data_IF_170081469251
#
_entry.id   IF_170081469251
#
_cell.length_a   1.000
_cell.length_b   1.000
_cell.length_c   1.000
_cell.angle_alpha   90.00
_cell.angle_beta   90.00
_cell.angle_gamma   90.00
#
_symmetry.space_group_name_H-M   'P 1'
#
loop_
_entity.id
_entity.type
_entity.pdbx_description
1 polymer ?
#
# COMPACT_ATOMS: atom_id res chain seq x y z
N UNK A 1 3.36 34.54 67.76
CA UNK A 1 2.78 34.09 68.41
C UNK A 1 1.93 32.89 67.96
N UNK A 2 1.82 31.37 67.87
CA UNK A 2 1.15 30.32 68.20
C UNK A 2 1.32 29.41 66.59
N UNK A 3 2.12 28.75 65.88
CA UNK A 3 1.85 27.29 66.29
C UNK A 3 0.84 26.45 66.39
N UNK A 4 0.75 25.52 65.67
CA UNK A 4 0.49 24.38 65.70
C UNK A 4 0.74 23.33 64.55
N UNK A 5 1.81 22.76 64.17
CA UNK A 5 1.75 21.25 64.18
C UNK A 5 0.96 20.28 62.98
N UNK A 6 1.83 19.80 62.14
CA UNK A 6 1.43 18.06 61.66
C UNK A 6 0.14 17.56 61.90
N UNK A 7 -0.07 16.78 61.17
CA UNK A 7 -0.27 15.65 60.67
C UNK A 7 0.31 14.42 59.58
N UNK A 8 1.14 13.61 60.23
CA UNK A 8 1.58 12.86 59.26
C UNK A 8 0.95 11.42 59.24
N UNK A 9 1.46 10.68 58.39
CA UNK A 9 1.01 9.19 58.15
C UNK A 9 0.07 9.18 57.57
N UNK A 10 -0.50 7.98 56.98
CA UNK A 10 -0.38 6.21 56.76
C UNK A 10 -0.53 5.92 55.27
N UNK A 11 -0.20 5.41 54.55
CA UNK A 11 -0.57 3.93 54.24
C UNK A 11 0.30 3.55 53.34
N UNK A 12 1.80 2.90 53.96
CA UNK A 12 2.18 1.58 53.22
C UNK A 12 0.75 0.36 53.15
N UNK A 13 1.51 -0.23 51.93
CA UNK A 13 0.92 -1.93 51.93
C UNK A 13 -0.83 -1.86 51.12
N UNK A 14 -0.49 -2.81 50.06
CA UNK A 14 -1.68 -3.72 49.73
C UNK A 14 -1.18 -3.80 48.48
N UNK A 15 -0.95 -4.83 48.09
CA UNK A 15 -0.46 -5.82 46.98
C UNK A 15 -1.96 -6.38 46.64
N UNK A 16 -2.40 -6.20 45.64
CA UNK A 16 -3.75 -6.65 44.75
C UNK A 16 -3.66 -6.49 43.37
N UNK A 17 -3.71 -7.74 42.79
CA UNK A 17 -3.85 -8.36 41.43
C UNK A 17 -5.38 -7.45 41.07
N UNK A 18 -4.86 -6.57 39.91
CA UNK A 18 -6.01 -6.23 38.79
C UNK A 18 -5.53 -7.14 37.51
N UNK A 19 -5.14 -8.44 37.66
CA UNK A 19 -5.50 -9.05 36.25
C UNK A 19 -6.93 -8.43 35.48
N UNK A 20 -7.35 -7.46 34.81
CA UNK A 20 -8.26 -7.62 34.08
C UNK A 20 -7.89 -8.34 32.76
N UNK A 21 -8.77 -9.06 32.02
CA UNK A 21 -8.97 -9.66 31.09
C UNK A 21 -8.88 -8.38 29.92
N UNK A 22 -7.26 -7.88 29.87
CA UNK A 22 -7.21 -6.64 28.41
C UNK A 22 -5.79 -6.86 28.43
N UNK A 23 -4.97 -7.36 29.22
CA UNK A 23 -3.36 -7.26 29.44
C UNK A 23 -2.85 -8.40 29.22
N UNK A 24 -3.63 -8.86 27.43
CA UNK A 24 -2.50 -9.78 26.51
C UNK A 24 -1.69 -8.69 25.92
N UNK A 25 -0.67 -8.26 26.27
CA UNK A 25 0.56 -7.79 25.39
C UNK A 25 0.53 -8.61 24.21
N UNK A 26 0.35 -7.55 23.25
CA UNK A 26 0.78 -8.27 21.91
C UNK A 26 2.33 -8.54 22.05
N UNK A 27 2.25 -9.57 22.07
CA UNK A 27 3.88 -10.19 22.00
C UNK A 27 4.63 -9.49 20.94
N UNK A 28 5.18 -8.74 21.77
CA UNK A 28 6.96 -8.49 20.67
C UNK A 28 7.77 -9.70 20.70
N UNK A 29 7.56 -10.96 19.98
CA UNK A 29 8.36 -12.26 20.10
C UNK A 29 9.23 -11.88 18.30
N UNK A 30 9.78 -12.47 18.34
CA UNK A 30 10.84 -12.61 16.97
C UNK A 30 9.72 -13.14 15.77
N UNK A 31 8.54 -13.42 16.12
CA UNK A 31 7.78 -14.58 14.91
C UNK A 31 6.22 -13.97 14.68
N UNK A 32 5.91 -12.68 14.68
CA UNK A 32 4.15 -12.34 14.52
C UNK A 32 5.09 -12.13 12.49
N UNK A 33 5.34 -13.22 12.04
CA UNK A 33 5.73 -13.29 10.78
C UNK A 33 4.48 -13.15 10.00
N UNK A 34 4.90 -11.55 10.00
CA UNK A 34 3.52 -11.22 8.85
C UNK A 34 3.23 -12.05 7.23
N UNK A 35 1.76 -12.67 7.68
CA UNK A 35 1.21 -13.43 6.80
C UNK A 35 1.70 -12.73 5.51
N UNK A 36 2.72 -13.05 3.64
CA UNK A 36 2.76 -12.39 2.76
C UNK A 36 0.80 -12.25 2.59
N UNK A 37 0.64 -10.86 2.22
CA UNK A 37 -0.57 -10.78 1.53
C UNK A 37 -0.71 -11.84 0.44
N UNK A 38 -2.15 -13.42 0.74
CA UNK A 38 -1.92 -13.85 -0.39
C UNK A 38 -2.54 -12.86 -1.71
N UNK A 39 -2.14 -13.05 -2.75
CA UNK A 39 -2.64 -12.54 -3.79
C UNK A 39 -4.11 -13.03 -4.32
N UNK A 40 -4.84 -11.65 -4.49
CA UNK A 40 -6.50 -12.03 -4.67
C UNK A 40 -6.22 -11.81 -5.96
N UNK A 41 -7.63 -11.60 -6.89
CA UNK A 41 -8.05 -11.12 -8.08
C UNK A 41 -8.02 -9.74 -7.55
N UNK A 42 -7.35 -8.64 -7.72
CA UNK A 42 -7.28 -7.68 -7.55
C UNK A 42 -7.96 -6.30 -8.57
N UNK A 43 -8.40 -7.50 -9.43
CA UNK A 43 -8.96 -6.59 -10.82
C UNK A 43 -10.73 -6.24 -10.61
N UNK A 44 -11.01 -6.74 -9.79
CA UNK A 44 -12.38 -6.34 -9.29
C UNK A 44 -12.29 -5.17 -8.55
N UNK A 45 -11.38 -4.42 -7.85
CA UNK A 45 -10.73 -3.55 -7.36
C UNK A 45 -11.00 -2.17 -7.90
N UNK A 46 -10.54 -2.15 -9.03
CA UNK A 46 -11.07 -1.21 -10.23
C UNK A 46 -12.94 -1.31 -10.75
N UNK A 47 -13.61 -0.17 -9.78
CA UNK A 47 -14.63 0.06 -9.56
C UNK A 47 -15.63 0.62 -11.08
N UNK A 48 -16.61 0.26 -10.97
CA UNK A 48 -17.14 0.70 -12.55
C UNK A 48 -17.21 2.26 -12.48
N UNK A 49 -17.63 2.72 -11.26
CA UNK A 49 -17.39 4.15 -11.24
C UNK A 49 -15.46 4.73 -11.32
N UNK A 50 -14.66 4.00 -11.66
CA UNK A 50 -13.22 4.67 -12.03
C UNK A 50 -13.16 4.19 -13.89
N UNK A 51 -13.93 3.32 -13.91
CA UNK A 51 -14.22 2.87 -15.81
C UNK A 51 -14.98 3.83 -15.98
N UNK A 52 -15.74 4.20 -15.92
CA UNK A 52 -17.31 5.39 -15.92
C UNK A 52 -15.94 6.69 -15.77
N UNK A 53 -14.98 6.83 -14.81
CA UNK A 53 -14.40 8.73 -14.90
C UNK A 53 -13.74 8.42 -16.33
N UNK A 54 -13.17 7.44 -16.39
CA UNK A 54 -11.74 7.53 -17.38
C UNK A 54 -12.71 7.33 -19.02
N UNK A 55 -13.51 6.67 -19.18
CA UNK A 55 -14.70 6.50 -20.56
C UNK A 55 -14.68 8.37 -20.82
N UNK A 56 -15.36 8.99 -19.56
CA UNK A 56 -16.41 10.24 -19.72
C UNK A 56 -14.98 10.94 -20.00
N UNK A 57 -13.51 10.96 -19.35
CA UNK A 57 -12.64 12.07 -19.75
C UNK A 57 -12.15 11.64 -21.44
N UNK A 58 -12.75 10.46 -22.00
CA UNK A 58 -12.49 10.04 -23.14
C UNK A 58 -13.59 10.12 -23.92
N UNK A 59 -14.80 11.38 -23.65
CA UNK A 59 -15.67 11.47 -24.58
C UNK A 59 -16.46 11.10 -24.61
N UNK A 60 -16.87 10.02 -24.24
CA UNK A 60 -17.47 8.92 -24.23
C UNK A 60 -19.01 8.88 -23.42
N UNK A 61 -20.24 8.78 -23.88
CA UNK A 61 -21.26 9.16 -23.75
C UNK A 61 -22.50 8.51 -23.05
N UNK A 62 -22.15 6.96 -23.63
CA UNK A 62 -23.35 5.97 -23.32
C UNK A 62 -22.24 4.69 -23.58
N UNK A 63 -22.37 4.03 -21.74
CA UNK A 63 -21.44 2.98 -21.74
C UNK A 63 -22.27 1.05 -21.76
N UNK A 64 -22.03 0.76 -22.74
CA UNK A 64 -22.88 -0.71 -22.05
C UNK A 64 -22.55 -1.80 -21.04
N UNK A 65 -23.11 -2.69 -20.28
CA UNK A 65 -22.89 -3.07 -19.47
C UNK A 65 -21.67 -4.11 -19.35
N UNK A 66 -21.56 -4.76 -20.51
CA UNK A 66 -20.27 -5.90 -20.84
C UNK A 66 -18.90 -5.17 -20.87
N UNK A 67 -18.94 -3.88 -21.01
CA UNK A 67 -17.81 -2.80 -21.45
C UNK A 67 -17.29 -3.16 -19.64
N UNK A 68 -17.60 -3.27 -18.89
CA UNK A 68 -16.94 -2.96 -17.90
C UNK A 68 -15.97 -4.39 -17.16
N UNK A 69 -15.88 -5.83 -17.84
CA UNK A 69 -15.53 -6.72 -17.70
C UNK A 69 -14.15 -6.69 -18.57
N UNK A 70 -14.40 -6.22 -20.14
CA UNK A 70 -13.44 -6.50 -21.28
C UNK A 70 -12.68 -5.28 -20.91
N UNK A 71 -12.94 -4.22 -20.22
CA UNK A 71 -12.11 -3.06 -20.51
C UNK A 71 -11.30 -3.13 -18.96
N UNK A 72 -11.46 -4.13 -17.89
CA UNK A 72 -10.27 -4.91 -16.95
C UNK A 72 -10.00 -5.98 -17.45
N UNK A 73 -9.75 -6.90 -18.29
CA UNK A 73 -9.04 -7.68 -19.01
C UNK A 73 -8.37 -6.84 -19.82
N UNK A 74 -8.56 -5.86 -20.21
CA UNK A 74 -7.49 -5.00 -21.28
C UNK A 74 -6.49 -4.47 -20.68
N UNK A 75 -6.48 -3.79 -19.44
CA UNK A 75 -5.58 -3.17 -18.22
C UNK A 75 -5.34 -4.01 -17.73
N UNK A 76 -5.35 -5.65 -17.46
CA UNK A 76 -4.73 -6.36 -16.78
C UNK A 76 -3.44 -6.60 -18.17
N UNK A 77 -4.04 -6.81 -19.49
CA UNK A 77 -3.18 -7.37 -20.58
C UNK A 77 -2.10 -5.68 -20.94
N UNK A 78 -2.24 -4.75 -20.53
CA UNK A 78 -1.67 -4.02 -20.73
C UNK A 78 -0.59 -3.54 -19.59
N UNK A 79 -0.53 -3.64 -18.23
CA UNK A 79 0.12 -3.72 -17.37
C UNK A 79 1.09 -4.90 -17.60
N UNK A 80 0.41 -6.12 -17.91
CA UNK A 80 1.38 -7.20 -18.01
C UNK A 80 2.26 -7.25 -19.23
N UNK A 81 2.40 -6.37 -20.23
CA UNK A 81 3.04 -5.87 -21.11
C UNK A 81 3.65 -5.15 -20.30
N UNK A 82 3.84 -3.84 -19.95
CA UNK A 82 4.98 -2.99 -19.30
C UNK A 82 5.69 -3.67 -18.28
N UNK A 83 4.93 -4.47 -17.52
CA UNK A 83 5.68 -5.38 -16.30
C UNK A 83 6.47 -6.35 -16.41
N UNK A 84 6.17 -6.76 -17.51
CA UNK A 84 7.13 -8.05 -18.52
C UNK A 84 8.55 -7.38 -18.92
N UNK A 85 8.71 -6.25 -19.53
CA UNK A 85 9.36 -5.34 -20.19
C UNK A 85 10.58 -4.96 -19.14
N UNK A 86 9.63 -4.22 -17.83
CA UNK A 86 10.18 -3.98 -16.73
C UNK A 86 11.48 -5.12 -15.88
N UNK A 87 10.65 -6.46 -15.92
CA UNK A 87 11.40 -7.37 -14.93
C UNK A 87 12.67 -7.99 -15.68
N UNK A 88 12.15 -7.80 -17.10
CA UNK A 88 13.74 -8.44 -18.10
C UNK A 88 15.03 -6.90 -17.76
N UNK A 89 14.87 -5.71 -17.22
CA UNK A 89 15.46 -4.92 -17.63
C UNK A 89 16.23 -5.14 -16.02
N UNK A 90 15.50 -5.26 -15.14
CA UNK A 90 16.01 -5.80 -13.31
C UNK A 90 16.89 -6.67 -13.08
N UNK A 91 16.30 -7.87 -14.11
CA UNK A 91 17.09 -8.89 -14.37
C UNK A 91 18.21 -8.66 -14.88
N UNK A 92 18.54 -7.95 -15.57
CA UNK A 92 19.85 -7.06 -16.54
C UNK A 92 20.42 -7.02 -15.43
N UNK A 93 19.94 -5.79 -14.61
CA UNK A 93 21.05 -5.08 -13.67
C UNK A 93 20.92 -5.70 -12.31
N UNK A 94 20.94 -7.19 -12.39
CA UNK A 94 20.51 -8.11 -11.30
C UNK A 94 20.88 -7.68 -9.95
N UNK A 95 19.74 -6.60 -10.25
CA UNK A 95 18.50 -6.29 -8.74
C UNK A 95 17.39 -6.82 -8.94
N UNK A 96 17.08 -6.41 -7.50
CA UNK A 96 15.44 -7.18 -6.81
C UNK A 96 14.31 -6.23 -6.97
N UNK A 97 14.87 -5.11 -7.29
CA UNK A 97 13.60 -3.60 -7.19
C UNK A 97 13.78 -2.98 -8.50
N UNK A 98 12.11 -3.00 -8.93
CA UNK A 98 11.97 -2.05 -10.15
C UNK A 98 11.77 -0.47 -9.53
N UNK A 99 13.02 -0.02 -9.77
CA UNK A 99 13.29 1.75 -10.06
C UNK A 99 12.12 2.28 -11.35
N UNK A 100 12.10 2.99 -11.07
CA UNK A 100 11.24 3.90 -11.86
C UNK A 100 12.22 4.32 -12.89
N UNK A 101 13.17 4.32 -13.11
CA UNK A 101 14.17 4.56 -14.44
C UNK A 101 13.62 2.79 -15.06
N UNK A 102 13.61 2.12 -14.60
CA UNK A 102 13.19 0.72 -15.73
C UNK A 102 12.05 0.96 -16.21
N UNK A 103 11.22 1.69 -15.19
CA UNK A 103 9.47 1.53 -15.88
C UNK A 103 9.56 2.65 -17.42
N UNK A 104 10.39 3.89 -17.04
CA UNK A 104 10.64 5.04 -18.30
C UNK A 104 11.07 4.60 -19.36
N UNK A 105 12.12 3.60 -18.95
CA UNK A 105 13.18 2.34 -20.25
C UNK A 105 11.68 1.73 -20.90
N UNK A 106 11.24 1.07 -20.13
CA UNK A 106 10.37 -0.13 -20.58
C UNK A 106 9.18 0.74 -21.57
N UNK A 107 8.94 1.94 -21.24
CA UNK A 107 7.79 2.68 -21.80
C UNK A 107 8.21 3.13 -22.70
N UNK A 108 9.55 3.98 -22.79
CA UNK A 108 10.36 4.53 -23.99
C UNK A 108 10.43 3.46 -25.30
N UNK A 109 10.66 2.68 -25.18
CA UNK A 109 11.03 1.10 -25.65
C UNK A 109 9.31 0.63 -26.46
N UNK A 110 8.24 1.05 -26.08
CA UNK A 110 7.05 0.95 -26.36
C UNK A 110 6.31 1.97 -27.16
N UNK A 111 7.55 2.95 -27.68
CA UNK A 111 6.87 4.28 -27.84
C UNK A 111 5.94 4.95 -27.25
N UNK A 112 5.74 4.87 -26.02
CA UNK A 112 4.48 5.63 -25.32
C UNK A 112 5.68 6.46 -23.92
N UNK A 113 6.82 7.12 -23.95
CA UNK A 113 7.09 8.30 -22.94
C UNK A 113 6.17 8.45 -22.03
N UNK A 114 7.09 8.57 -20.92
CA UNK A 114 6.14 9.62 -19.72
C UNK A 114 7.49 10.47 -19.29
N UNK A 115 6.84 11.35 -19.12
CA UNK A 115 7.38 12.60 -18.50
C UNK A 115 7.17 13.06 -17.11
N UNK A 116 8.03 14.03 -16.78
CA UNK A 116 7.80 14.34 -14.99
C UNK A 116 8.19 13.10 -13.99
N UNK A 117 8.99 12.32 -14.06
CA UNK A 117 9.45 11.16 -13.47
C UNK A 117 11.34 10.88 -13.38
N UNK A 118 11.28 11.90 -13.70
CA UNK A 118 13.05 11.71 -13.82
C UNK A 118 14.28 12.03 -12.74
N UNK A 119 13.25 12.93 -12.13
CA UNK A 119 13.86 13.99 -10.93
C UNK A 119 13.96 12.91 -9.45
N UNK A 120 14.01 12.17 -8.97
CA UNK A 120 14.06 11.46 -8.09
C UNK A 120 14.97 11.42 -6.91
N UNK A 121 16.47 12.03 -7.48
CA UNK A 121 17.38 11.95 -6.49
C UNK A 121 17.73 13.64 -6.08
N UNK A 122 16.24 13.99 -7.06
CA UNK A 122 16.88 16.10 -6.15
C UNK A 122 15.98 15.97 -5.42
N UNK A 123 16.09 15.55 -3.98
CA UNK A 123 16.24 16.05 -2.68
C UNK A 123 17.01 15.56 -1.93
#
# INVERSE_FOLDING_TARGET
MAGKTVVSSSYAGGGGKGKGPGARGIGGGPRLRRHRKVLKDNINGITKGDIRRLARRGGVKRISALIYHDVREAIKARLYEVLRDCCTIVEHGKRKTVTVNDVIWALRRQGRPIYGFDNINDK
#
